data_IF_741794200664
#
_entry.id   IF_741794200664
#
_cell.length_a   1.000
_cell.length_b   1.000
_cell.length_c   1.000
_cell.angle_alpha   90.00
_cell.angle_beta   90.00
_cell.angle_gamma   90.00
#
_symmetry.space_group_name_H-M   'P 1'
#
loop_
_entity.id
_entity.type
_entity.pdbx_description
1 polymer ?
#
# COMPACT_ATOMS: atom_id res chain seq x y z
N UNK A 1 -11.17 2.29 17.28
CA UNK A 1 -9.21 1.45 17.54
C UNK A 1 -8.84 2.42 18.22
N UNK A 2 -8.26 2.14 19.42
CA UNK A 2 -6.71 2.60 19.88
C UNK A 2 -6.44 3.52 19.20
N UNK A 3 -5.25 4.57 19.60
CA UNK A 3 -4.40 5.77 18.53
C UNK A 3 -3.59 4.65 18.36
N UNK A 4 -2.51 4.58 19.92
CA UNK A 4 -1.67 3.89 19.90
C UNK A 4 -1.30 2.61 19.10
N UNK A 5 -2.26 1.70 18.79
CA UNK A 5 -2.38 0.60 18.07
C UNK A 5 -2.19 1.12 16.56
N UNK A 6 -3.09 2.31 16.17
CA UNK A 6 -3.37 2.89 14.92
C UNK A 6 -1.68 3.39 14.46
N UNK A 7 -1.34 4.30 15.42
CA UNK A 7 0.21 4.28 15.12
C UNK A 7 0.96 3.86 14.58
N UNK A 8 1.03 2.35 15.27
CA UNK A 8 1.46 1.02 14.94
C UNK A 8 1.38 0.50 13.33
N UNK A 9 0.32 0.41 13.19
CA UNK A 9 -0.39 -0.36 12.23
C UNK A 9 0.22 0.69 11.23
N UNK A 10 -0.04 1.80 10.74
CA UNK A 10 0.31 3.27 10.20
C UNK A 10 1.83 3.17 9.75
N UNK A 11 2.89 2.85 10.70
CA UNK A 11 4.17 2.75 10.35
C UNK A 11 4.50 1.27 9.38
N UNK A 12 3.56 0.68 9.23
CA UNK A 12 4.14 -0.34 9.28
C UNK A 12 2.62 -0.66 7.27
N UNK A 13 3.09 -0.73 6.19
CA UNK A 13 2.45 -0.49 5.15
C UNK A 13 1.64 -2.27 4.84
N UNK A 14 2.75 -3.28 5.19
CA UNK A 14 2.03 -4.55 5.08
C UNK A 14 0.95 -4.62 6.22
N UNK A 15 0.90 -4.27 7.58
CA UNK A 15 0.17 -4.47 8.36
C UNK A 15 -1.00 -3.41 8.25
N UNK A 16 -0.75 -2.08 7.85
CA UNK A 16 -2.04 -1.47 6.71
C UNK A 16 -2.83 -1.99 5.66
N UNK A 17 -2.20 -2.69 4.76
CA UNK A 17 -2.74 -3.44 3.93
C UNK A 17 -3.75 -4.53 4.39
N UNK A 18 -2.95 -5.39 5.27
CA UNK A 18 -3.84 -6.33 5.63
C UNK A 18 -4.85 -6.09 6.49
N UNK A 19 -4.92 -4.75 7.12
CA UNK A 19 -5.97 -4.36 7.86
C UNK A 19 -7.41 -3.65 7.19
N UNK A 20 -7.33 -3.60 5.61
CA UNK A 20 -7.83 -3.25 4.93
C UNK A 20 -8.31 -4.39 3.69
N UNK A 21 -7.78 -5.65 3.79
CA UNK A 21 -7.94 -6.71 3.05
C UNK A 21 -8.72 -7.02 4.51
N UNK A 22 -8.59 -7.39 5.50
CA UNK A 22 -9.23 -7.99 6.75
C UNK A 22 -9.60 -7.16 7.58
N UNK A 23 -10.79 -6.53 7.00
CA UNK A 23 -11.38 -5.18 8.17
C UNK A 23 -11.96 -6.00 9.37
N UNK A 24 -12.51 -7.67 9.32
CA UNK A 24 -12.26 -8.24 10.78
C UNK A 24 -11.30 -7.16 11.96
N UNK A 25 -10.58 -7.13 11.88
CA UNK A 25 -9.62 -6.73 12.43
C UNK A 25 -9.65 -5.74 13.52
N UNK A 26 -10.37 -4.94 12.51
CA UNK A 26 -10.63 -3.30 13.02
C UNK A 26 -12.02 -3.39 14.00
N UNK A 27 -12.83 -4.84 14.50
CA UNK A 27 -13.28 -4.85 15.69
C UNK A 27 -12.93 -5.70 16.60
N UNK A 28 -12.25 -6.92 15.97
CA UNK A 28 -11.01 -7.35 16.91
C UNK A 28 -10.38 -6.64 17.73
N UNK A 29 -9.60 -5.92 17.04
CA UNK A 29 -8.88 -4.50 17.89
C UNK A 29 -9.18 -3.40 18.68
N UNK A 30 -10.55 -3.00 18.23
CA UNK A 30 -11.58 -2.57 19.27
C UNK A 30 -11.68 -2.91 20.30
N UNK A 31 -12.35 -4.70 20.40
CA UNK A 31 -12.59 -4.93 21.53
C UNK A 31 -11.55 -4.92 22.46
N UNK A 32 -10.12 -5.82 21.65
CA UNK A 32 -9.16 -6.24 22.55
C UNK A 32 -7.79 -5.67 21.89
N UNK A 33 -7.16 -4.53 22.38
CA UNK A 33 -6.52 -3.95 21.77
C UNK A 33 -4.96 -4.80 21.89
N UNK A 34 -4.67 -5.77 22.89
CA UNK A 34 -3.67 -6.97 22.81
C UNK A 34 -3.51 -8.43 21.28
N UNK A 35 -4.67 -8.17 20.85
CA UNK A 35 -4.91 -9.06 19.29
C UNK A 35 -3.72 -8.41 18.58
N UNK A 36 -2.83 -7.38 18.88
CA UNK A 36 -2.21 -7.18 17.32
C UNK A 36 -0.92 -7.84 17.34
N UNK A 37 -0.44 -8.45 18.19
CA UNK A 37 0.59 -9.46 17.66
C UNK A 37 -0.15 -10.46 17.01
N UNK A 38 -0.71 -11.24 17.58
CA UNK A 38 -1.75 -12.22 16.48
C UNK A 38 -1.98 -11.59 15.06
N UNK A 39 -2.50 -10.46 15.02
CA UNK A 39 -2.87 -9.96 14.01
C UNK A 39 -1.55 -9.52 12.82
N UNK A 40 -0.29 -9.01 13.39
CA UNK A 40 1.61 -9.55 12.70
C UNK A 40 1.68 -10.68 12.30
N UNK A 41 0.80 -11.68 13.24
CA UNK A 41 1.56 -13.05 12.99
C UNK A 41 1.01 -13.60 11.79
N UNK A 42 -0.21 -13.28 11.55
CA UNK A 42 -1.20 -13.80 10.99
C UNK A 42 -0.98 -12.67 9.07
N UNK A 43 -1.09 -11.29 9.50
CA UNK A 43 -0.51 -10.68 8.37
C UNK A 43 1.01 -11.13 7.45
N UNK A 44 2.21 -11.93 8.32
CA UNK A 44 3.21 -12.37 8.19
C UNK A 44 2.72 -13.65 7.26
N UNK A 45 1.95 -14.32 7.90
CA UNK A 45 1.70 -15.77 7.50
C UNK A 45 1.00 -15.82 6.20
N UNK A 46 -0.24 -14.54 6.16
CA UNK A 46 -0.71 -13.78 4.85
C UNK A 46 -0.04 -13.89 3.57
N UNK A 47 1.31 -13.08 4.03
CA UNK A 47 2.10 -12.60 3.29
C UNK A 47 2.74 -13.84 2.33
N UNK A 48 3.54 -14.24 3.63
CA UNK A 48 4.55 -15.08 2.83
C UNK A 48 3.78 -16.35 2.32
N UNK A 49 2.16 -16.65 2.19
CA UNK A 49 1.85 -17.67 1.37
C UNK A 49 0.76 -17.03 0.24
N UNK A 50 1.14 -15.86 0.03
CA UNK A 50 0.45 -14.65 -1.07
C UNK A 50 1.76 -13.87 -1.60
N UNK A 51 2.30 -14.26 -2.71
CA UNK A 51 3.04 -13.99 -3.83
C UNK A 51 2.15 -14.00 -4.60
N UNK A 52 0.77 -13.51 -5.48
CA UNK A 52 1.23 -12.61 -6.41
C UNK A 52 0.43 -11.14 -6.49
N UNK A 53 1.37 -10.48 -6.85
CA UNK A 53 0.52 -9.14 -7.94
C UNK A 53 0.74 -7.98 -6.95
N UNK A 54 1.53 -7.56 -6.08
CA UNK A 54 1.63 -6.30 -5.42
C UNK A 54 3.32 -5.43 -6.13
N UNK A 55 4.01 -6.48 -6.64
CA UNK A 55 5.16 -5.56 -7.72
C UNK A 55 4.22 -4.74 -8.97
N UNK A 56 3.07 -4.89 -8.59
CA UNK A 56 2.16 -3.77 -9.59
C UNK A 56 2.30 -3.03 -9.68
N UNK A 57 2.65 -1.94 -8.31
CA UNK A 57 2.74 -0.66 -8.25
C UNK A 57 4.42 -0.05 -8.40
N UNK A 58 4.98 -0.77 -9.36
CA UNK A 58 5.99 -0.55 -9.86
C UNK A 58 5.59 -0.32 -11.74
N UNK A 59 4.44 0.08 -11.78
CA UNK A 59 4.00 0.62 -12.97
C UNK A 59 3.52 1.90 -12.79
N UNK A 60 3.77 2.50 -11.82
CA UNK A 60 3.82 3.81 -11.90
C UNK A 60 5.16 4.56 -11.74
N UNK A 61 6.37 3.81 -12.31
CA UNK A 61 7.46 4.39 -12.78
C UNK A 61 7.50 4.30 -14.54
N UNK A 62 6.41 3.58 -15.09
CA UNK A 62 6.44 3.70 -16.76
C UNK A 62 5.09 5.18 -17.01
N UNK A 63 4.19 5.07 -16.28
CA UNK A 63 3.09 5.88 -16.17
C UNK A 63 3.96 7.66 -16.33
N UNK A 64 4.97 7.45 -14.97
CA UNK A 64 5.52 8.76 -15.41
C UNK A 64 6.68 9.18 -16.67
N UNK A 65 6.99 8.03 -16.75
CA UNK A 65 7.94 7.78 -17.97
C UNK A 65 7.22 8.61 -19.38
N UNK A 66 6.41 7.76 -19.38
CA UNK A 66 5.09 8.19 -20.61
C UNK A 66 4.80 9.54 -20.63
N UNK A 67 3.96 10.67 -19.74
CA UNK A 67 3.99 11.33 -18.96
C UNK A 67 4.76 12.34 -19.49
N UNK A 68 6.57 12.33 -19.01
CA UNK A 68 7.94 13.02 -19.10
C UNK A 68 7.92 12.91 -20.78
N UNK A 69 8.20 11.89 -21.63
CA UNK A 69 8.12 11.36 -22.76
C UNK A 69 7.08 12.41 -24.05
N UNK A 70 5.64 12.51 -22.83
CA UNK A 70 5.20 13.54 -23.76
C UNK A 70 5.08 15.12 -23.35
N UNK A 71 5.84 15.30 -22.71
CA UNK A 71 6.11 16.87 -22.27
C UNK A 71 7.59 16.87 -22.96
N UNK A 72 8.30 16.07 -23.15
CA UNK A 72 9.10 16.51 -23.69
C UNK A 72 9.52 16.73 -25.69
N UNK A 73 8.30 15.81 -26.32
CA UNK A 73 7.79 16.08 -27.34
C UNK A 73 7.15 17.36 -27.69
N UNK A 74 6.39 17.74 -26.57
CA UNK A 74 5.52 19.13 -26.91
C UNK A 74 6.54 20.26 -27.01
N UNK A 75 7.57 20.24 -26.16
CA UNK A 75 8.57 20.99 -25.54
C UNK A 75 9.55 21.18 -27.35
N UNK A 76 9.61 19.95 -27.82
CA UNK A 76 10.67 19.78 -29.40
C UNK A 76 9.68 20.21 -30.44
N UNK A 77 8.32 20.61 -30.31
CA UNK A 77 7.70 20.59 -31.53
C UNK A 77 7.86 21.74 -31.89
N UNK A 78 8.72 22.82 -32.50
CA UNK A 78 8.96 23.69 -33.05
C UNK A 78 7.69 24.35 -33.31
N UNK A 79 6.68 25.64 -32.85
CA UNK A 79 6.02 26.12 -33.52
C UNK A 79 5.91 26.73 -34.77
N UNK A 80 5.72 26.29 -35.95
CA UNK A 80 5.36 26.32 -37.42
C UNK A 80 4.41 27.33 -37.40
N UNK A 81 4.95 28.44 -37.34
CA UNK A 81 4.16 30.00 -37.47
C UNK A 81 5.17 30.52 -38.65
#
# INVERSE_FOLDING_TARGET
MRQDIYSVIEKSEDLKNYLRLQPIWYRKLMRNPQLLASMETEATYFFKKSIPHRISKFSDGVQIASMMMSMFQAMNTPGNS
#
